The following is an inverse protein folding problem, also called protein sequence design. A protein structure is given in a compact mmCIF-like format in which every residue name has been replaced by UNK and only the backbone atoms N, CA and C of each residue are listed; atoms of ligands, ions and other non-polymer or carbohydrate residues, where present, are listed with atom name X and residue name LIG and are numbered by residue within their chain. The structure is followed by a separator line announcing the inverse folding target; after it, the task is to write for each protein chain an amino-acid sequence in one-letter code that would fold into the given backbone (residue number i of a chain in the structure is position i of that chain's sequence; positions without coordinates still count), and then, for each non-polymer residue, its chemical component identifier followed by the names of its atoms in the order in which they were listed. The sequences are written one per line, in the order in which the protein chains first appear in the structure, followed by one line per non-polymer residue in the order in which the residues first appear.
data_IF_333597477427
#
_entry.id   IF_333597477427
#
_cell.length_a   1.000
_cell.length_b   1.000
_cell.length_c   1.000
_cell.angle_alpha   90.00
_cell.angle_beta   90.00
_cell.angle_gamma   90.00
#
_symmetry.space_group_name_H-M   'P 1'
#
loop_
_entity.id
_entity.type
_entity.pdbx_description
1 polymer ?
#
# COMPACT_ATOMS: atom_id res chain seq x y z
N UNK A 1 -0.13 -3.76 -2.26
CA UNK A 1 -0.39 -5.17 -3.27
C UNK A 1 -1.93 -4.80 -4.58
N UNK A 2 -2.69 -3.77 -4.36
CA UNK A 2 -3.96 -4.08 -5.13
C UNK A 2 -3.21 -3.06 -6.35
N UNK A 3 -2.32 -2.63 -6.41
CA UNK A 3 -1.92 -1.91 -7.65
C UNK A 3 -1.63 -3.30 -8.28
N UNK A 4 -0.08 -3.41 -7.68
CA UNK A 4 0.06 -4.64 -9.07
C UNK A 4 -0.70 -5.43 -9.41
N UNK A 5 -1.60 -6.22 -8.40
CA UNK A 5 -2.48 -7.41 -9.15
C UNK A 5 -3.55 -6.82 -10.16
N UNK A 6 -4.08 -5.69 -9.94
CA UNK A 6 -5.15 -5.05 -10.45
C UNK A 6 -4.72 -4.29 -11.90
N UNK A 7 -4.04 -3.27 -11.67
CA UNK A 7 -3.74 -1.85 -12.20
C UNK A 7 -2.25 -1.64 -12.27
N UNK A 8 -1.36 -2.96 -12.58
CA UNK A 8 -0.38 -3.38 -13.19
C UNK A 8 0.86 -2.36 -13.05
N UNK A 9 0.73 -2.18 -11.63
CA UNK A 9 2.22 -1.15 -10.85
C UNK A 9 3.10 -1.52 -10.84
N UNK A 10 4.48 -1.34 -11.67
CA UNK A 10 5.32 -2.26 -12.22
C UNK A 10 6.46 -1.99 -11.00
N UNK A 11 6.40 -2.76 -9.65
CA UNK A 11 6.95 -2.81 -8.82
C UNK A 11 6.54 -4.03 -7.99
N UNK A 12 7.48 -4.92 -7.17
CA UNK A 12 6.98 -5.64 -6.20
C UNK A 12 6.48 -5.34 -4.76
N UNK A 13 5.78 -6.04 -4.66
CA UNK A 13 5.02 -5.59 -2.35
C UNK A 13 5.27 -6.99 -1.80
N UNK A 14 5.86 -7.00 -1.03
CA UNK A 14 5.60 -7.96 0.43
C UNK A 14 4.69 -7.86 1.09
N UNK A 15 4.02 -7.20 0.64
CA UNK A 15 2.65 -6.57 1.97
C UNK A 15 1.65 -7.00 0.89
N UNK A 16 0.59 -7.35 2.19
CA UNK A 16 -0.68 -7.24 2.07
C UNK A 16 -1.37 -7.11 2.84
N UNK A 17 -1.97 -6.13 2.56
CA UNK A 17 -3.28 -4.91 3.36
C UNK A 17 -4.60 -5.22 3.41
N UNK A 18 -5.33 -5.31 4.45
CA UNK A 18 -6.77 -5.57 4.26
C UNK A 18 -7.30 -5.06 5.05
N UNK A 19 -8.79 -4.56 4.84
CA UNK A 19 -9.75 -3.51 5.68
C UNK A 19 -10.14 -5.07 5.90
N UNK A 20 -10.04 -4.75 7.74
CA UNK A 20 -11.54 -5.44 7.81
C UNK A 20 -12.95 -4.75 8.23
N UNK A 21 -13.99 -5.37 7.53
CA UNK A 21 -14.95 -4.76 7.41
C UNK A 21 -16.23 -4.61 8.58
N UNK A 22 -15.77 -5.36 9.24
CA UNK A 22 -16.99 -6.06 10.57
C UNK A 22 -16.04 -6.07 12.07
N UNK A 23 -15.83 -4.98 12.46
CA UNK A 23 -14.68 -5.55 13.76
C UNK A 23 -15.02 -6.39 14.81
N UNK A 24 -15.74 -6.83 14.93
CA UNK A 24 -16.93 -7.85 15.88
C UNK A 24 -15.54 -9.11 15.18
N UNK A 25 -15.45 -9.24 14.34
CA UNK A 25 -14.77 -10.60 13.40
C UNK A 25 -13.43 -10.60 13.57
N UNK A 26 -12.65 -9.77 14.16
CA UNK A 26 -11.06 -9.50 14.61
C UNK A 26 -10.48 -10.34 14.94
N UNK A 27 -10.97 -11.38 15.80
CA UNK A 27 -10.51 -12.33 16.52
C UNK A 27 -10.66 -13.45 15.43
N UNK A 28 -11.76 -13.59 15.49
CA UNK A 28 -12.04 -14.78 14.06
C UNK A 28 -10.84 -14.69 12.94
N UNK A 29 -11.28 -13.61 12.40
CA UNK A 29 -10.06 -13.41 10.92
C UNK A 29 -8.49 -13.16 11.39
N UNK A 30 -8.48 -13.04 12.21
CA UNK A 30 -6.93 -13.25 13.09
C UNK A 30 -6.23 -14.78 13.04
N UNK A 31 -7.18 -15.77 13.22
CA UNK A 31 -7.21 -17.26 13.97
C UNK A 31 -7.14 -17.99 12.11
N UNK A 32 -8.42 -17.64 11.02
CA UNK A 32 -8.40 -17.96 10.23
C UNK A 32 -6.96 -17.73 9.44
N UNK A 33 -6.40 -16.76 9.22
CA UNK A 33 -4.99 -16.01 8.79
C UNK A 33 -4.00 -16.45 9.38
N UNK A 34 -4.07 -16.75 10.97
CA UNK A 34 -2.83 -17.69 11.21
C UNK A 34 -2.47 -19.30 10.68
N UNK A 35 -4.39 -20.14 10.86
CA UNK A 35 -3.99 -21.13 10.30
C UNK A 35 -3.88 -21.28 9.25
N UNK A 36 -4.17 -20.03 7.72
CA UNK A 36 -3.94 -20.28 6.77
C UNK A 36 -2.11 -20.06 6.15
N UNK A 37 -1.90 -19.03 6.83
CA UNK A 37 -0.66 -18.79 6.87
C UNK A 37 0.51 -20.22 6.93
N UNK A 38 0.07 -20.84 8.11
CA UNK A 38 1.05 -21.99 8.64
C UNK A 38 0.84 -23.02 7.72
N UNK A 39 0.22 -22.96 6.44
CA UNK A 39 -0.12 -24.28 5.17
C UNK A 39 0.67 -23.51 4.76
N UNK A 40 1.79 -22.38 4.70
CA UNK A 40 2.56 -22.18 3.43
C UNK A 40 4.12 -21.88 3.80
N UNK A 41 4.46 -22.33 5.48
CA UNK A 41 5.33 -21.67 5.91
C UNK A 41 5.39 -21.40 7.71
N UNK A 42 6.37 -20.62 7.70
CA UNK A 42 6.47 -20.29 9.50
C UNK A 42 6.03 -19.11 10.17
N UNK A 43 5.36 -18.67 10.76
CA UNK A 43 5.21 -17.11 10.83
C UNK A 43 6.02 -16.94 12.32
N UNK A 44 7.39 -15.94 11.62
CA UNK A 44 8.52 -15.50 12.03
C UNK A 44 8.13 -14.31 12.99
N UNK A 45 7.29 -13.68 12.72
CA UNK A 45 7.02 -12.52 13.67
C UNK A 45 5.17 -12.48 13.69
N UNK A 46 4.46 -12.45 14.77
CA UNK A 46 2.82 -11.98 15.06
C UNK A 46 2.60 -10.75 16.11
N UNK A 47 1.93 -9.77 16.03
CA UNK A 47 1.28 -9.09 16.80
C UNK A 47 -0.42 -8.56 16.74
N UNK A 48 -0.98 -8.72 17.73
CA UNK A 48 -2.21 -7.72 17.96
C UNK A 48 -2.19 -6.45 18.09
N UNK A 49 -2.04 -5.37 17.30
CA UNK A 49 -1.71 -4.03 17.55
C UNK A 49 -3.36 -3.30 17.81
N UNK A 50 -3.57 -1.93 18.26
CA UNK A 50 -4.51 -1.41 18.44
C UNK A 50 -5.63 -1.23 17.61
N UNK A 51 -5.15 -1.18 15.69
CA UNK A 51 -6.04 -1.50 14.55
C UNK A 51 -6.15 -2.45 14.19
N UNK A 52 -5.39 -4.30 14.59
CA UNK A 52 -5.73 -5.27 14.19
C UNK A 52 -3.92 -6.16 14.24
N UNK A 53 -4.54 -7.23 13.28
CA UNK A 53 -3.10 -8.00 13.63
C UNK A 53 -1.72 -7.90 12.66
N UNK A 54 -1.02 -7.99 12.61
CA UNK A 54 0.14 -8.04 11.75
C UNK A 54 0.84 -9.32 11.80
N UNK A 55 1.12 -10.44 10.63
CA UNK A 55 1.48 -11.55 11.01
C UNK A 55 2.65 -11.55 9.54
N UNK A 56 4.30 -12.37 9.78
CA UNK A 56 4.82 -11.89 9.27
C UNK A 56 5.46 -13.40 8.68
N UNK A 57 4.75 -13.83 7.30
CA UNK A 57 5.10 -15.25 6.93
C UNK A 57 6.48 -15.41 6.42
N UNK A 58 6.95 -16.54 6.57
CA UNK A 58 8.70 -17.41 5.73
C UNK A 58 8.20 -18.09 5.64
N UNK A 59 7.88 -18.38 4.15
CA UNK A 59 7.72 -19.17 3.15
C UNK A 59 8.78 -20.10 2.43
N UNK A 60 9.81 -19.39 2.82
CA UNK A 60 11.47 -20.23 1.97
C UNK A 60 12.62 -19.65 2.47
N UNK A 61 13.73 -20.68 2.13
CA UNK A 61 15.19 -19.55 3.12
C UNK A 61 15.57 -18.76 1.75
N UNK A 62 16.25 -17.89 1.88
CA UNK A 62 16.34 -16.40 1.05
C UNK A 62 15.41 -15.97 -0.20
N UNK A 63 13.70 -16.29 0.60
CA UNK A 63 12.61 -15.99 0.11
C UNK A 63 12.43 -14.42 1.32
N UNK A 64 11.86 -13.66 0.29
CA UNK A 64 11.37 -11.97 1.31
C UNK A 64 10.36 -12.57 1.69
N UNK A 65 10.10 -11.91 3.60
CA UNK A 65 9.41 -12.69 4.54
C UNK A 65 7.79 -11.69 3.60
N UNK A 66 6.59 -12.40 4.08
CA UNK A 66 5.35 -11.36 3.44
C UNK A 66 4.41 -10.72 4.71
N UNK A 67 4.65 -9.70 4.47
CA UNK A 67 4.05 -9.21 5.70
C UNK A 67 2.22 -9.04 5.43
N UNK A 68 1.32 -9.67 6.20
CA UNK A 68 -0.23 -9.18 6.12
C UNK A 68 -0.30 -8.63 6.85
N UNK A 69 -1.33 -7.71 7.28
CA UNK A 69 -2.17 -6.82 8.03
C UNK A 69 -3.32 -6.93 7.50
N UNK A 70 -4.02 -6.86 8.83
CA UNK A 70 -5.42 -6.60 9.09
C UNK A 70 -5.62 -5.07 9.54
N UNK A 71 -6.40 -4.63 9.59
CA UNK A 71 -6.71 -2.86 9.94
C UNK A 71 -8.49 -2.52 10.06
N UNK A 72 -9.27 -2.29 11.15
CA UNK A 72 -10.34 -1.98 11.54
C UNK A 72 -10.32 -0.46 11.24
N UNK A 73 -9.55 -0.11 10.97
CA UNK A 73 -9.94 1.54 10.92
C UNK A 73 -11.09 1.91 9.98
N UNK A 74 -11.74 2.66 10.70
CA UNK A 74 -13.03 3.44 9.41
C UNK A 74 -12.91 4.63 8.78
N UNK A 75 -12.73 4.19 7.21
CA UNK A 75 -12.86 5.75 6.15
C UNK A 75 -13.95 5.53 5.33
N UNK A 76 -14.56 6.35 5.18
CA UNK A 76 -15.37 6.82 3.99
C UNK A 76 -14.99 5.80 2.93
N UNK A 77 -14.43 4.24 2.29
CA UNK A 77 -13.47 3.63 2.06
C UNK A 77 -15.41 2.70 0.64
N UNK A 78 -14.54 2.91 -0.60
CA UNK A 78 -15.48 2.51 -1.83
C UNK A 78 -14.57 1.28 -1.77
N UNK A 79 -15.51 0.41 -2.48
CA UNK A 79 -15.05 -1.04 -2.91
C UNK A 79 -15.63 -1.46 -4.43
N UNK A 80 -14.91 -2.37 -5.49
CA UNK A 80 -15.39 -2.55 -6.04
C UNK A 80 -15.02 -4.17 -6.45
N UNK A 81 -15.69 -4.91 -7.00
CA UNK A 81 -15.06 -6.32 -7.13
C UNK A 81 -14.73 -6.45 -8.84
N UNK A 82 -13.28 -7.18 -8.08
CA UNK A 82 -12.20 -7.57 -8.80
C UNK A 82 -12.28 -8.92 -8.80
N UNK A 83 -11.83 -9.62 -10.25
CA UNK A 83 -11.22 -11.16 -10.38
C UNK A 83 -9.98 -11.34 -10.54
N UNK A 84 -10.15 -12.44 -9.59
CA UNK A 84 -8.00 -12.72 -9.51
C UNK A 84 -7.93 -14.14 -9.43
N UNK A 85 -7.72 -15.03 -10.88
CA UNK A 85 -7.33 -16.28 -11.21
C UNK A 85 -9.08 -16.82 -10.78
N UNK A 86 -9.89 -16.42 -11.16
CA UNK A 86 -11.17 -17.06 -10.96
C UNK A 86 -11.84 -16.63 -9.94
N UNK A 87 -11.19 -15.88 -8.53
CA UNK A 87 -11.68 -15.49 -7.66
C UNK A 87 -12.28 -14.04 -7.57
N UNK A 88 -13.49 -13.63 -7.22
CA UNK A 88 -13.77 -12.12 -6.92
C UNK A 88 -13.55 -11.88 -5.70
N UNK A 89 -12.66 -10.75 -5.42
CA UNK A 89 -11.79 -9.62 -4.83
C UNK A 89 -13.03 -8.44 -4.67
N UNK A 90 -13.08 -7.89 -3.22
CA UNK A 90 -13.38 -7.13 -2.92
C UNK A 90 -12.48 -6.06 -2.57
N UNK A 91 -12.12 -5.16 -3.51
CA UNK A 91 -10.79 -4.39 -3.59
C UNK A 91 -11.23 -3.05 -4.05
N UNK A 92 -10.47 -1.94 -2.89
CA UNK A 92 -10.85 -0.72 -2.72
C UNK A 92 -10.86 0.30 -4.04
N UNK A 93 -11.03 0.97 -4.22
CA UNK A 93 -11.47 1.82 -5.47
C UNK A 93 -9.95 2.56 -5.68
N UNK A 94 -9.87 2.92 -7.02
CA UNK A 94 -8.16 3.86 -7.15
C UNK A 94 -8.36 4.90 -6.79
N UNK A 95 -9.24 5.89 -6.79
CA UNK A 95 -9.19 6.95 -5.66
C UNK A 95 -9.03 6.79 -4.50
N UNK A 96 -9.97 5.79 -3.97
CA UNK A 96 -9.46 6.31 -2.46
C UNK A 96 -7.98 5.64 -1.84
N UNK A 97 -7.70 4.53 -2.68
CA UNK A 97 -6.09 4.23 -2.49
C UNK A 97 -5.18 5.83 -2.53
N UNK A 98 -5.62 6.31 -3.92
CA UNK A 98 -4.71 7.76 -4.03
C UNK A 98 -4.41 8.43 -2.82
N UNK A 99 -6.24 8.54 -2.17
CA UNK A 99 -6.37 9.31 -0.82
C UNK A 99 -5.26 8.94 0.35
N UNK A 100 -5.67 7.67 0.35
CA UNK A 100 -4.42 6.93 1.49
C UNK A 100 -2.92 6.89 1.41
N UNK A 101 -2.56 7.01 -0.08
CA UNK A 101 -1.33 7.37 -0.50
C UNK A 101 -0.71 8.76 -0.22
N UNK A 102 -1.95 9.51 -0.54
CA UNK A 102 -1.10 10.74 -0.69
C UNK A 102 -1.09 11.60 1.05
N UNK A 103 -2.12 11.23 1.69
CA UNK A 103 -2.09 10.82 3.34
C UNK A 103 -0.89 10.20 3.37
N UNK A 104 -0.32 9.27 3.63
CA UNK A 104 0.73 8.22 4.07
C UNK A 104 2.07 9.06 4.04
N UNK A 105 1.91 9.83 2.16
CA UNK A 105 3.30 10.52 1.89
C UNK A 105 3.32 11.37 2.69
N UNK A 106 2.53 12.16 3.34
CA UNK A 106 3.22 13.10 4.33
C UNK A 106 3.14 12.77 5.45
N UNK A 107 3.01 11.71 5.94
CA UNK A 107 3.40 11.06 8.08
C UNK A 107 4.33 10.73 7.59
N UNK A 108 5.05 9.97 6.31
CA UNK A 108 6.03 9.66 6.12
C UNK A 108 6.59 9.65 4.82
N UNK A 109 7.74 10.12 3.98
CA UNK A 109 8.22 10.25 2.61
C UNK A 109 8.80 8.78 2.68
N UNK A 110 8.47 7.45 1.75
CA UNK A 110 9.34 6.65 1.26
C UNK A 110 9.06 6.68 0.00
N UNK A 111 10.25 6.10 -0.76
CA UNK A 111 10.47 5.88 -2.26
C UNK A 111 9.56 5.51 -2.82
N UNK A 112 8.90 4.21 -2.43
CA UNK A 112 7.58 3.29 -2.38
C UNK A 112 5.94 4.18 -3.00
N UNK A 113 6.39 5.33 -1.74
CA UNK A 113 4.56 6.21 -1.69
C UNK A 113 4.86 7.11 -3.06
N UNK A 114 6.25 7.80 -3.05
CA UNK A 114 6.56 8.44 -4.30
C UNK A 114 6.06 7.95 -5.56
N UNK A 115 6.66 6.57 -5.50
CA UNK A 115 6.10 6.28 -7.19
C UNK A 115 4.81 5.40 -7.14
N UNK A 116 4.05 5.50 -6.07
CA UNK A 116 3.10 5.10 -6.10
C UNK A 116 1.92 6.69 -6.09
N UNK A 117 2.51 7.37 -5.90
CA UNK A 117 1.60 8.35 -5.88
C UNK A 117 2.05 9.13 -7.44
N UNK A 118 3.11 9.00 -8.18
CA UNK A 118 3.23 8.94 -9.36
C UNK A 118 2.61 8.30 -10.51
N UNK A 119 2.62 6.84 -10.12
CA UNK A 119 2.00 6.47 -11.10
C UNK A 119 0.54 6.32 -11.00
N UNK A 120 -0.45 7.26 -9.91
CA UNK A 120 -1.72 7.69 -9.67
C UNK A 120 -1.62 9.01 -10.78
N UNK A 121 -0.82 9.78 -10.28
CA UNK A 121 -0.92 10.77 -11.55
C UNK A 121 -0.47 10.61 -12.88
N UNK A 122 0.17 9.74 -13.39
CA UNK A 122 0.28 9.33 -14.83
C UNK A 122 -1.28 8.86 -15.13
N UNK A 123 -1.74 8.04 -14.49
CA UNK A 123 -3.07 7.48 -14.68
C UNK A 123 -4.53 8.34 -14.62
N UNK A 124 -4.44 9.71 -14.81
CA UNK A 124 -4.53 11.08 -13.84
C UNK A 124 -6.48 10.38 -13.52
N UNK A 125 -5.81 9.60 -12.29
CA UNK A 125 -6.68 9.23 -11.22
C UNK A 125 -7.57 10.02 -10.08
N UNK A 126 -8.43 10.07 -10.46
CA UNK A 126 -9.34 11.03 -9.28
C UNK A 126 -8.87 10.40 -7.90
N UNK A 127 -8.75 11.89 -7.30
CA UNK A 127 -8.63 11.69 -5.43
C UNK A 127 -9.93 11.56 -4.86
N UNK A 128 -9.97 10.99 -4.37
CA UNK A 128 -11.20 10.98 -3.05
C UNK A 128 -10.87 12.19 -1.88
N UNK A 129 -11.31 13.58 -1.94
CA UNK A 129 -11.40 14.60 -1.27
C UNK A 129 -11.65 13.97 0.06
N UNK A 130 -12.62 13.47 0.18
CA UNK A 130 -13.08 13.56 1.32
C UNK A 130 -12.33 12.82 2.40
N UNK A 131 -11.61 11.72 2.23
CA UNK A 131 -11.07 11.00 2.76
C UNK A 131 -9.72 11.52 3.11
N UNK A 132 -9.10 12.43 2.00
CA UNK A 132 -8.07 13.35 2.66
C UNK A 132 -8.25 14.48 3.61
N UNK A 133 -9.63 15.25 3.31
CA UNK A 133 -9.87 15.95 4.21
C UNK A 133 -9.96 15.20 5.75
N UNK A 134 -10.80 13.72 5.76
CA UNK A 134 -11.30 13.44 7.11
C UNK A 134 -9.71 12.90 7.81
N UNK A 135 -9.08 12.61 7.13
CA UNK A 135 -7.21 12.18 7.52
C UNK A 135 -6.70 13.61 8.04
N UNK A 136 -6.22 14.81 7.65
CA UNK A 136 -5.64 15.68 7.55
C UNK A 136 -5.91 17.00 8.44
N UNK A 137 -7.56 16.83 7.87
CA UNK A 137 -7.81 18.16 8.16
C UNK A 137 -7.55 19.30 7.32
N UNK A 138 -7.28 19.10 5.59
CA UNK A 138 -7.03 19.98 5.00
C UNK A 138 -7.45 19.89 3.39
N UNK A 139 -7.84 20.60 2.12
CA UNK A 139 -7.90 20.10 1.29
C UNK A 139 -7.10 19.52 0.24
N UNK A 140 -7.09 18.42 -0.59
CA UNK A 140 -6.47 18.14 -1.46
C UNK A 140 -5.45 19.21 -1.77
N UNK A 141 -5.74 20.29 -2.42
CA UNK A 141 -4.67 21.10 -2.99
C UNK A 141 -3.70 21.46 -2.01
N UNK A 142 -4.33 21.68 -0.72
CA UNK A 142 -3.47 22.27 0.39
C UNK A 142 -2.31 21.17 0.89
N UNK A 143 -2.98 19.96 0.83
CA UNK A 143 -2.05 18.62 1.62
C UNK A 143 -1.30 18.12 0.11
N UNK A 144 -1.59 18.09 -0.59
CA UNK A 144 -0.74 17.97 -2.04
C UNK A 144 0.68 18.83 -2.16
N UNK A 145 0.61 20.55 -1.74
CA UNK A 145 1.55 21.15 -1.67
C UNK A 145 2.54 20.74 -0.45
N UNK A 146 1.84 20.58 0.35
CA UNK A 146 3.11 20.37 1.39
C UNK A 146 3.62 18.82 1.32
N UNK A 147 3.13 17.73 0.65
CA UNK A 147 3.51 16.78 0.26
C UNK A 147 4.79 17.16 -0.63
N UNK A 148 4.39 18.25 -1.89
CA UNK A 148 5.33 18.29 -2.55
C UNK A 148 7.11 19.23 -2.24
N UNK A 149 6.70 20.30 -1.18
CA UNK A 149 7.28 20.49 -0.51
C UNK A 149 8.65 19.75 0.31
N UNK A 150 8.40 18.26 0.91
CA UNK A 150 8.41 17.28 1.67
C UNK A 150 9.55 16.90 0.21
N UNK A 151 8.75 16.25 -0.62
CA UNK A 151 9.46 15.09 -1.65
C UNK A 151 10.28 16.43 -1.97
N UNK A 152 10.49 17.79 -2.29
CA UNK A 152 11.51 18.12 -2.91
C UNK A 152 12.84 18.19 -2.62
N UNK A 153 12.41 17.98 -0.68
CA UNK A 153 13.97 17.93 0.09
C UNK A 153 14.18 16.13 0.26
N UNK A 154 13.59 15.45 -0.66
CA UNK A 154 13.92 14.09 -0.55
C UNK A 154 15.22 13.90 -1.65
N UNK A 155 16.17 13.33 -0.89
CA UNK A 155 17.86 13.55 -1.64
C UNK A 155 17.34 12.05 -2.72
N UNK A 156 17.59 12.31 -3.79
CA UNK A 156 17.61 11.27 -4.94
C UNK A 156 18.47 9.90 -5.09
N UNK A 157 19.29 10.29 -4.35
CA UNK A 157 20.56 9.31 -4.05
C UNK A 157 19.70 7.85 -3.01
N UNK A 158 18.66 8.91 -2.56
CA UNK A 158 17.41 8.02 -1.16
C UNK A 158 16.62 7.35 -1.86
N UNK A 159 16.18 7.91 -2.57
CA UNK A 159 14.97 7.51 -3.52
C UNK A 159 15.04 6.07 -4.74
N UNK A 160 16.25 6.31 -4.94
CA UNK A 160 16.68 5.04 -5.65
C UNK A 160 17.68 3.74 -4.83
N UNK A 161 18.14 4.21 -4.25
CA UNK A 161 18.15 2.98 -2.59
C UNK A 161 17.13 1.93 -2.72
N UNK A 162 15.86 2.91 -1.82
CA UNK A 162 14.40 2.17 -2.20
C UNK A 162 13.57 1.62 -3.22
N UNK A 163 13.94 2.10 -4.33
CA UNK A 163 13.33 1.97 -5.34
C UNK A 163 13.54 0.69 -6.27
N UNK A 164 15.20 0.51 -6.31
CA UNK A 164 15.89 -0.14 -7.12
C UNK A 164 15.84 -1.54 -6.80
N UNK A 165 15.51 -2.46 -5.78
CA UNK A 165 15.30 -3.32 -5.07
C UNK A 165 13.70 -4.15 -5.55
N UNK A 166 12.74 -2.96 -5.89
CA UNK A 166 11.55 -3.60 -5.94
C UNK A 166 10.76 -3.30 -7.17
N UNK A 167 11.69 -2.45 -8.01
CA UNK A 167 10.87 -2.21 -9.63
C UNK A 167 11.26 -3.27 -10.12
N UNK A 168 10.79 -4.03 -10.99
CA UNK A 168 10.32 -5.07 -11.76
C UNK A 168 11.14 -4.96 -13.01
N UNK A 169 11.40 -4.19 -13.51
CA UNK A 169 12.08 -4.18 -14.66
C UNK A 169 13.01 -2.58 -14.89
N UNK A 170 13.77 -2.78 -16.25
CA UNK A 170 14.94 -1.98 -16.50
C UNK A 170 13.97 -0.68 -16.67
N UNK A 171 13.19 -0.92 -17.71
CA UNK A 171 12.59 0.45 -18.17
C UNK A 171 12.14 1.65 -16.85
N UNK A 172 11.25 0.99 -15.70
CA UNK A 172 10.44 1.25 -14.80
C UNK A 172 11.71 1.69 -14.06
N UNK A 173 13.06 1.31 -14.13
CA UNK A 173 14.31 1.80 -12.81
C UNK A 173 14.91 2.78 -13.19
N UNK A 174 14.69 2.92 -14.89
CA UNK A 174 15.55 3.91 -16.10
C UNK A 174 14.69 5.28 -15.61
N UNK A 175 13.21 5.15 -16.01
CA UNK A 175 12.39 5.80 -15.85
C UNK A 175 12.12 6.96 -14.69
N UNK A 176 12.20 5.84 -12.93
CA UNK A 176 12.27 6.45 -11.88
C UNK A 176 13.26 7.47 -11.65
N UNK A 177 14.83 6.52 -12.42
CA UNK A 177 15.62 7.68 -12.38
C UNK A 177 15.66 9.09 -13.54
N UNK A 178 15.03 9.22 -14.21
CA UNK A 178 15.04 10.76 -15.15
C UNK A 178 13.67 11.13 -14.63
N UNK A 179 12.54 10.94 -14.08
CA UNK A 179 11.68 11.29 -13.97
C UNK A 179 10.78 12.09 -12.57
N UNK A 180 11.75 10.74 -11.69
CA UNK A 180 11.56 11.07 -9.69
C UNK A 180 12.45 11.86 -9.30
N UNK A 181 13.37 12.26 -10.01
CA UNK A 181 14.96 13.01 -9.58
C UNK A 181 14.38 14.75 -10.41
#
# INVERSE_FOLDING_TARGET
TSLIMFYNLSRFSTDLDFNLLDASKMEYVYNELHNLLLKFGTIDDEAMKFYGPILVLNYGKGERMLKVEVSNREYPNHYEIRSLLGTDIRVMTLSDMFAHKLCALGERITPRDIYDIWFFLQNRTEINAEIVQLRTGMSVSEYAQQCAVKVRSYRSRMLMQGLGEVLLDNQSKNFAREQLI
#
